data_IF_849531923501
#
_entry.id   IF_849531923501
#
_cell.length_a   1.000
_cell.length_b   1.000
_cell.length_c   1.000
_cell.angle_alpha   90.00
_cell.angle_beta   90.00
_cell.angle_gamma   90.00
#
_symmetry.space_group_name_H-M   'P 1'
#
loop_
_entity.id
_entity.type
_entity.pdbx_description
1 polymer ?
#
# COMPACT_ATOMS: atom_id res chain seq x y z
N UNK A 1 -3.46 30.04 -19.66
CA UNK A 1 -2.31 30.76 -18.67
C UNK A 1 -2.43 30.19 -17.31
N UNK A 2 -1.87 29.22 -16.83
CA UNK A 2 -2.10 28.35 -15.53
C UNK A 2 -1.53 29.34 -14.67
N UNK A 3 -1.49 30.22 -13.25
CA UNK A 3 -1.07 31.37 -12.88
C UNK A 3 0.12 30.45 -12.24
N UNK A 4 1.52 31.30 -11.76
CA UNK A 4 2.24 31.13 -11.28
C UNK A 4 2.51 31.08 -9.93
N UNK A 5 1.42 29.50 -9.88
CA UNK A 5 1.16 29.68 -8.26
C UNK A 5 2.57 29.03 -7.52
N UNK A 6 3.23 29.69 -6.42
CA UNK A 6 4.57 29.18 -5.81
C UNK A 6 4.10 27.83 -5.24
N UNK A 7 4.63 26.85 -6.20
CA UNK A 7 4.53 25.57 -5.72
C UNK A 7 5.45 25.46 -4.35
N UNK A 8 4.21 24.70 -3.21
CA UNK A 8 4.65 24.81 -1.88
C UNK A 8 5.29 23.24 -1.56
N UNK A 9 5.91 23.02 -0.73
CA UNK A 9 6.42 21.92 -0.15
C UNK A 9 6.04 20.97 0.66
N UNK A 10 5.63 19.76 0.26
CA UNK A 10 4.89 19.10 1.69
C UNK A 10 5.05 19.07 2.98
N UNK A 11 4.45 18.77 3.47
CA UNK A 11 5.35 18.46 5.13
C UNK A 11 5.44 16.68 5.21
N UNK A 12 5.02 16.29 4.02
CA UNK A 12 4.82 14.96 4.36
C UNK A 12 5.97 14.38 3.30
N UNK A 13 7.06 13.41 3.85
CA UNK A 13 8.15 12.59 2.79
C UNK A 13 8.03 11.48 2.29
N UNK A 14 8.57 11.10 1.06
CA UNK A 14 8.79 9.92 0.33
C UNK A 14 9.32 9.03 1.13
N UNK A 15 9.42 8.11 1.56
CA UNK A 15 10.51 6.88 2.25
C UNK A 15 11.03 6.21 1.02
N UNK A 16 11.98 6.15 0.27
CA UNK A 16 12.56 5.05 -0.58
C UNK A 16 13.02 3.88 0.14
N UNK A 17 13.10 2.90 0.42
CA UNK A 17 13.85 1.20 1.16
C UNK A 17 14.34 0.64 0.10
N UNK A 18 15.68 -0.19 0.34
CA UNK A 18 16.41 -1.30 -0.80
C UNK A 18 17.25 -1.95 0.38
N UNK A 19 17.09 -3.17 -0.55
CA UNK A 19 18.30 -4.34 0.53
C UNK A 19 19.42 -3.83 0.05
N UNK A 20 20.53 -4.03 1.32
CA UNK A 20 21.74 -4.09 1.08
C UNK A 20 22.35 -5.19 0.76
N UNK A 21 23.44 -4.71 -0.35
CA UNK A 21 24.45 -5.84 -0.85
C UNK A 21 25.90 -5.49 -0.08
N UNK A 22 26.27 -6.49 0.24
CA UNK A 22 27.62 -6.42 0.57
C UNK A 22 28.90 -6.66 -0.30
N UNK A 23 29.34 -5.71 -0.82
CA UNK A 23 30.49 -5.51 -1.91
C UNK A 23 31.49 -5.77 -0.61
N UNK A 24 32.57 -7.32 -0.76
CA UNK A 24 33.96 -7.07 -0.16
C UNK A 24 34.90 -6.40 -0.25
N UNK A 25 35.07 -5.74 0.65
CA UNK A 25 36.79 -4.64 0.39
C UNK A 25 37.33 -5.77 0.31
N UNK A 26 38.15 -5.52 -0.90
CA UNK A 26 39.30 -6.39 -2.14
C UNK A 26 41.05 -6.97 -0.78
N UNK A 27 40.75 -6.25 0.41
CA UNK A 27 42.00 -6.78 1.30
C UNK A 27 41.64 -7.66 1.90
N UNK A 28 40.88 -8.46 2.34
CA UNK A 28 41.13 -9.97 3.09
C UNK A 28 41.12 -11.35 2.49
N UNK A 29 42.21 -12.45 2.60
CA UNK A 29 42.22 -13.14 2.38
C UNK A 29 40.73 -14.70 2.64
N UNK A 30 40.87 -15.55 1.79
CA UNK A 30 40.06 -16.71 1.20
C UNK A 30 39.70 -17.85 2.10
N UNK A 31 38.73 -17.88 2.82
CA UNK A 31 37.83 -18.71 3.32
C UNK A 31 37.04 -18.47 4.29
N UNK A 32 35.78 -19.05 3.18
CA UNK A 32 34.37 -19.27 3.42
C UNK A 32 33.57 -18.73 2.14
N UNK A 33 32.71 -19.51 1.37
CA UNK A 33 31.85 -19.38 0.45
C UNK A 33 30.43 -18.51 1.01
N UNK A 34 30.39 -17.39 1.44
CA UNK A 34 29.48 -16.92 1.28
C UNK A 34 28.64 -16.12 -0.16
N UNK A 35 27.38 -16.57 -1.01
CA UNK A 35 27.40 -15.49 -2.07
C UNK A 35 27.79 -14.37 -2.03
N UNK A 36 28.50 -13.60 -3.20
CA UNK A 36 28.72 -12.46 -3.68
C UNK A 36 27.18 -11.63 -3.63
N UNK A 37 26.55 -10.20 -3.15
CA UNK A 37 25.71 -10.24 -3.47
C UNK A 37 25.54 -9.87 -5.07
N UNK A 38 24.52 -10.11 -5.73
CA UNK A 38 24.43 -9.58 -7.27
C UNK A 38 24.26 -8.50 -8.23
N UNK A 39 24.21 -7.73 -6.97
CA UNK A 39 23.77 -6.00 -7.38
C UNK A 39 24.73 -5.40 -6.16
N UNK A 40 24.47 -3.84 -7.12
CA UNK A 40 25.17 -2.88 -5.96
C UNK A 40 24.19 -1.94 -5.81
N UNK A 41 24.06 -1.63 -4.33
CA UNK A 41 22.69 -0.80 -3.78
C UNK A 41 22.53 0.23 -4.01
N UNK A 42 23.90 0.72 -4.44
CA UNK A 42 24.30 2.50 -4.29
C UNK A 42 23.98 2.59 -5.88
N UNK A 43 24.24 1.86 -6.62
CA UNK A 43 23.74 1.89 -8.40
C UNK A 43 22.10 1.74 -8.56
N UNK A 44 21.22 0.96 -7.36
CA UNK A 44 20.12 0.34 -8.07
C UNK A 44 19.02 1.72 -7.47
N UNK A 45 19.63 2.94 -6.45
CA UNK A 45 19.42 3.81 -5.84
C UNK A 45 19.73 5.17 -6.80
N UNK A 46 20.73 5.37 -7.42
CA UNK A 46 21.04 6.18 -8.36
C UNK A 46 20.11 5.80 -9.90
N UNK A 47 20.09 4.56 -9.84
CA UNK A 47 19.17 4.64 -11.74
C UNK A 47 17.56 4.93 -10.67
N UNK A 48 17.18 4.78 -10.08
CA UNK A 48 15.82 4.96 -9.67
C UNK A 48 15.52 6.04 -9.76
N UNK A 49 16.43 6.88 -8.65
CA UNK A 49 16.34 8.14 -8.40
C UNK A 49 16.61 9.27 -9.82
N UNK A 50 17.64 8.71 -10.71
CA UNK A 50 17.13 9.13 -11.81
C UNK A 50 16.05 8.88 -12.72
N UNK A 51 15.39 8.27 -12.69
CA UNK A 51 14.01 7.68 -13.32
C UNK A 51 12.96 8.39 -12.61
N UNK A 52 12.52 8.67 -11.41
CA UNK A 52 11.74 9.38 -10.78
C UNK A 52 11.90 10.72 -10.62
N UNK A 53 12.87 11.38 -10.96
CA UNK A 53 13.23 12.66 -10.78
C UNK A 53 13.43 13.73 -12.13
N UNK A 54 14.14 12.39 -13.00
CA UNK A 54 14.79 12.97 -13.75
C UNK A 54 16.31 13.81 -13.70
N UNK A 55 16.67 13.74 -12.50
CA UNK A 55 18.12 13.99 -11.60
C UNK A 55 19.06 12.77 -10.94
N UNK A 56 20.12 12.38 -11.65
CA UNK A 56 20.32 11.28 -10.63
C UNK A 56 21.69 12.19 -9.57
N UNK A 57 21.53 11.18 -8.52
CA UNK A 57 22.29 11.86 -7.09
C UNK A 57 23.97 12.28 -7.77
N UNK A 58 24.34 12.26 -6.23
CA UNK A 58 25.51 12.89 -6.68
C UNK A 58 26.63 11.24 -6.78
N UNK A 59 27.55 11.37 -7.49
CA UNK A 59 28.46 10.38 -8.25
C UNK A 59 29.89 10.02 -6.78
N UNK A 60 29.67 10.75 -5.64
CA UNK A 60 30.30 10.42 -4.58
C UNK A 60 29.73 9.51 -3.31
N UNK A 61 28.38 9.00 -3.30
CA UNK A 61 28.25 8.26 -2.63
C UNK A 61 28.37 7.18 -2.34
N UNK A 62 28.64 6.72 -1.19
CA UNK A 62 29.23 5.39 -0.50
C UNK A 62 27.74 4.45 -0.23
N UNK A 63 26.83 5.10 0.41
CA UNK A 63 25.70 4.53 0.67
C UNK A 63 24.35 5.49 0.91
N UNK A 64 23.22 4.92 0.50
CA UNK A 64 21.81 5.66 0.90
C UNK A 64 21.62 5.75 2.14
N UNK A 65 22.15 5.22 3.55
CA UNK A 65 21.54 5.11 4.58
C UNK A 65 21.40 6.53 4.77
N UNK A 66 20.04 6.84 5.55
CA UNK A 66 19.74 8.08 5.61
C UNK A 66 19.97 9.25 5.05
N UNK A 67 19.74 9.11 3.76
CA UNK A 67 20.18 9.92 2.59
C UNK A 67 18.47 11.13 2.31
N UNK A 68 19.16 12.35 2.59
CA UNK A 68 18.05 13.18 2.61
C UNK A 68 17.90 14.38 1.87
N UNK A 69 19.16 14.37 1.20
CA UNK A 69 19.65 15.94 -0.26
C UNK A 69 19.14 15.31 -1.39
N UNK A 70 18.37 14.79 -1.30
CA UNK A 70 18.14 14.74 -2.81
C UNK A 70 17.16 15.74 -3.57
N UNK A 71 17.30 16.40 -4.97
CA UNK A 71 16.28 17.07 -5.47
C UNK A 71 14.88 16.50 -4.92
N UNK A 72 13.91 17.71 -4.67
CA UNK A 72 12.57 17.61 -4.21
C UNK A 72 11.91 17.25 -5.37
N UNK A 73 11.29 15.75 -5.23
CA UNK A 73 10.26 15.46 -6.62
C UNK A 73 8.71 16.35 -6.93
N UNK A 74 8.92 16.81 -7.81
CA UNK A 74 7.17 17.80 -8.03
C UNK A 74 6.57 16.40 -8.84
N UNK A 75 5.14 16.74 -7.86
CA UNK A 75 3.99 16.38 -8.22
C UNK A 75 3.00 17.01 -8.56
N UNK A 76 2.39 17.28 -9.10
CA UNK A 76 1.19 17.87 -9.93
C UNK A 76 -0.06 16.75 -10.47
N UNK A 77 -0.83 17.20 -9.73
CA UNK A 77 -2.76 16.58 -10.26
C UNK A 77 -3.30 17.79 -10.63
N UNK A 78 -4.94 17.66 -10.94
CA UNK A 78 -5.53 18.32 -11.29
C UNK A 78 -5.70 19.41 -10.65
N UNK A 79 -5.92 18.91 -9.25
CA UNK A 79 -5.84 19.92 -8.32
C UNK A 79 -5.14 20.84 -7.12
N UNK A 80 -3.97 20.40 -7.26
CA UNK A 80 -2.57 21.09 -6.53
C UNK A 80 -1.54 20.52 -7.17
N UNK A 81 -0.52 20.98 -6.83
CA UNK A 81 0.83 21.00 -7.05
C UNK A 81 2.28 20.82 -5.82
N UNK A 82 2.68 19.79 -5.79
CA UNK A 82 3.66 20.11 -4.44
C UNK A 82 4.79 19.36 -4.82
N UNK A 83 5.63 19.65 -3.96
CA UNK A 83 7.03 19.42 -3.74
C UNK A 83 7.44 18.31 -2.65
N UNK A 84 7.96 17.06 -3.00
CA UNK A 84 8.56 15.60 -2.04
C UNK A 84 9.86 15.93 -1.65
N UNK A 85 10.09 16.03 -0.32
CA UNK A 85 11.73 15.72 -0.20
C UNK A 85 11.52 14.11 -0.28
N UNK A 86 12.39 13.54 -0.74
CA UNK A 86 12.92 12.14 -0.68
C UNK A 86 13.80 11.99 0.18
N UNK A 87 13.64 10.20 1.19
CA UNK A 87 14.28 10.24 2.18
C UNK A 87 14.81 8.85 1.64
N UNK A 88 15.75 8.32 1.72
CA UNK A 88 16.29 6.76 1.27
C UNK A 88 17.03 5.97 2.37
N UNK A 89 16.90 4.91 2.62
CA UNK A 89 17.23 4.00 3.75
C UNK A 89 18.05 2.54 3.13
N UNK A 90 18.81 2.25 3.56
CA UNK A 90 19.37 0.78 2.93
C UNK A 90 19.03 -0.46 4.11
N UNK A 91 18.12 -1.17 3.84
CA UNK A 91 17.69 -2.22 4.63
C UNK A 91 18.49 -3.31 4.74
N UNK A 92 19.05 -3.38 6.18
CA UNK A 92 20.19 -4.17 6.58
C UNK A 92 19.47 -5.87 5.78
N UNK A 93 20.78 -6.28 5.66
CA UNK A 93 20.83 -8.17 5.76
C UNK A 93 19.75 -8.91 6.10
N UNK A 94 19.17 -10.09 5.66
CA UNK A 94 18.16 -10.53 6.46
C UNK A 94 19.22 -11.98 6.84
N UNK A 95 19.96 -11.86 7.89
CA UNK A 95 20.70 -12.39 8.49
C UNK A 95 20.63 -14.13 9.11
N UNK A 96 21.11 -15.04 8.54
CA UNK A 96 21.38 -16.19 9.01
C UNK A 96 22.23 -16.41 10.49
N UNK A 97 23.11 -15.41 9.96
CA UNK A 97 24.67 -15.45 10.50
C UNK A 97 24.16 -13.97 11.43
N UNK A 98 24.55 -14.06 12.99
CA UNK A 98 24.77 -12.77 13.78
C UNK A 98 25.59 -12.31 14.17
N UNK A 99 26.24 -11.97 13.03
CA UNK A 99 27.47 -11.81 13.51
C UNK A 99 28.50 -10.32 12.67
N UNK A 100 27.74 -9.84 11.86
CA UNK A 100 28.02 -8.79 11.00
C UNK A 100 26.84 -8.04 10.60
N UNK A 101 26.59 -6.47 11.20
CA UNK A 101 25.74 -5.23 11.02
C UNK A 101 24.67 -5.53 11.53
N UNK A 102 23.58 -4.48 11.68
CA UNK A 102 22.23 -4.88 12.77
C UNK A 102 21.76 -5.41 11.45
N UNK A 103 20.53 -6.37 12.51
CA UNK A 103 19.61 -7.47 11.74
C UNK A 103 18.50 -6.29 11.56
N UNK A 104 17.95 -6.93 10.36
CA UNK A 104 16.64 -6.23 9.54
C UNK A 104 15.27 -6.29 11.01
N UNK A 105 15.58 -6.95 12.03
CA UNK A 105 14.76 -6.70 12.97
C UNK A 105 15.39 -5.88 13.89
N UNK A 106 16.44 -5.13 14.02
CA UNK A 106 16.89 -4.27 14.67
C UNK A 106 16.44 -3.11 14.10
N UNK A 107 16.56 -2.66 12.49
CA UNK A 107 16.09 -2.03 11.78
C UNK A 107 14.37 -1.45 12.26
N UNK A 108 13.56 -2.96 12.08
CA UNK A 108 12.37 -2.81 12.49
C UNK A 108 11.89 -2.18 13.22
N UNK A 109 12.81 -2.52 14.70
CA UNK A 109 12.78 -1.84 15.97
C UNK A 109 12.71 -0.71 16.52
N UNK A 110 13.83 -0.21 15.61
CA UNK A 110 14.03 1.38 15.77
C UNK A 110 12.87 2.22 14.86
N UNK A 111 12.16 2.14 13.50
CA UNK A 111 12.18 2.40 13.12
C UNK A 111 10.15 2.41 13.56
N UNK A 112 9.90 1.33 14.14
CA UNK A 112 8.74 1.33 15.19
C UNK A 112 8.69 1.61 16.93
N UNK A 113 9.69 2.36 17.22
CA UNK A 113 10.19 2.96 18.61
C UNK A 113 8.92 4.10 18.70
N UNK A 114 8.80 4.13 19.82
CA UNK A 114 7.91 5.40 20.48
C UNK A 114 8.81 6.85 19.90
N UNK A 115 10.24 6.69 19.96
CA UNK A 115 11.09 7.68 19.36
C UNK A 115 10.96 7.70 18.06
N UNK A 116 11.00 7.29 17.08
CA UNK A 116 10.45 7.46 15.80
C UNK A 116 9.47 7.61 15.42
N UNK A 117 8.33 7.95 16.53
CA UNK A 117 6.67 8.41 15.98
C UNK A 117 6.84 10.15 15.19
N UNK A 118 8.07 10.66 15.56
CA UNK A 118 7.49 11.93 14.51
C UNK A 118 8.58 12.12 13.47
N UNK A 119 9.35 10.61 13.12
CA UNK A 119 10.01 10.44 11.53
C UNK A 119 8.38 9.81 11.18
N UNK A 120 7.97 9.17 11.39
CA UNK A 120 6.61 8.35 11.06
C UNK A 120 5.58 9.39 10.70
N UNK A 121 5.67 10.21 11.31
CA UNK A 121 4.30 11.57 11.39
C UNK A 121 4.43 12.01 10.29
N UNK A 122 6.17 12.48 9.28
CA UNK A 122 5.96 13.01 8.04
C UNK A 122 6.16 11.79 7.08
N UNK A 123 5.91 10.82 7.24
CA UNK A 123 5.83 9.64 5.99
C UNK A 123 4.51 9.72 5.53
N UNK A 124 4.77 10.09 4.31
CA UNK A 124 3.45 9.89 3.33
C UNK A 124 3.23 9.03 2.26
N UNK A 125 4.58 8.74 2.34
CA UNK A 125 4.42 6.88 0.94
C UNK A 125 5.60 6.27 1.22
N UNK A 126 5.46 5.75 0.98
CA UNK A 126 6.72 4.27 1.10
C UNK A 126 7.61 3.45 -0.13
N UNK A 127 8.03 3.66 -1.00
CA UNK A 127 8.73 2.58 -1.59
C UNK A 127 9.64 1.55 -1.53
N UNK A 128 9.72 0.48 -2.00
CA UNK A 128 10.42 -0.37 -1.99
C UNK A 128 10.85 -0.86 -2.85
N UNK A 129 12.64 -1.00 -2.97
CA UNK A 129 12.57 -1.19 -4.33
C UNK A 129 13.55 -2.51 -4.74
N UNK A 130 13.13 -3.28 -5.45
CA UNK A 130 13.30 -4.95 -5.01
C UNK A 130 14.46 -5.40 -6.34
N UNK A 131 15.89 -5.54 -6.74
CA UNK A 131 16.46 -6.25 -7.73
C UNK A 131 16.19 -7.37 -8.20
N UNK A 132 15.63 -6.99 -9.28
CA UNK A 132 16.02 -8.13 -10.50
C UNK A 132 16.97 -8.19 -11.41
N UNK A 133 17.41 -9.96 -11.15
CA UNK A 133 18.75 -10.31 -12.24
C UNK A 133 18.51 -11.39 -12.82
N UNK A 134 18.62 -11.76 -13.85
CA UNK A 134 18.16 -13.15 -14.32
C UNK A 134 20.08 -13.58 -14.59
N UNK A 135 20.50 -14.94 -13.66
CA UNK A 135 21.47 -15.06 -12.86
C UNK A 135 22.31 -14.82 -12.28
N UNK A 136 21.78 -14.51 -11.36
CA UNK A 136 21.99 -14.78 -9.89
C UNK A 136 21.63 -15.98 -9.23
N UNK A 137 21.10 -16.80 -10.15
CA UNK A 137 20.93 -18.13 -9.98
C UNK A 137 22.18 -19.27 -10.37
N UNK A 138 23.23 -19.28 -9.53
CA UNK A 138 23.94 -19.99 -8.92
C UNK A 138 22.91 -21.61 -8.80
N UNK A 139 23.38 -22.78 -9.74
CA UNK A 139 22.53 -23.84 -9.40
C UNK A 139 21.99 -24.36 -7.95
N UNK A 140 21.79 -23.78 -7.15
CA UNK A 140 21.48 -23.71 -5.54
C UNK A 140 21.00 -22.63 -5.33
N UNK A 141 20.70 -21.88 -5.65
CA UNK A 141 19.29 -20.68 -5.06
C UNK A 141 18.14 -21.09 -5.95
N UNK A 142 16.88 -21.47 -5.65
CA UNK A 142 15.75 -21.43 -6.00
C UNK A 142 14.85 -20.03 -6.11
N UNK A 143 13.99 -20.04 -7.35
CA UNK A 143 13.70 -18.41 -7.26
C UNK A 143 12.79 -17.97 -6.37
N UNK A 144 12.36 -19.48 -5.78
CA UNK A 144 11.49 -19.21 -3.87
C UNK A 144 12.61 -18.74 -2.85
N UNK A 145 13.94 -18.73 -3.22
CA UNK A 145 14.80 -18.46 -2.04
C UNK A 145 14.47 -16.77 -2.02
N UNK A 146 14.84 -16.56 -2.74
CA UNK A 146 14.74 -14.79 -3.36
C UNK A 146 13.29 -14.34 -3.27
N UNK A 147 12.40 -14.86 -3.62
CA UNK A 147 11.07 -14.37 -2.85
C UNK A 147 10.63 -14.59 -1.17
N UNK A 148 11.34 -15.89 -0.81
CA UNK A 148 11.18 -16.02 0.39
C UNK A 148 12.15 -14.97 1.43
N UNK A 149 13.20 -14.30 0.65
CA UNK A 149 14.09 -13.51 1.05
C UNK A 149 13.42 -12.02 1.23
N UNK A 150 12.46 -11.57 0.49
CA UNK A 150 11.80 -10.26 -0.02
C UNK A 150 10.75 -10.35 0.97
N UNK A 151 9.56 -11.31 0.85
CA UNK A 151 9.29 -11.65 1.65
C UNK A 151 9.22 -11.07 3.19
N UNK A 152 10.57 -11.47 3.76
CA UNK A 152 10.90 -10.60 5.02
C UNK A 152 10.87 -9.20 5.20
N UNK A 153 11.48 -8.58 3.71
CA UNK A 153 11.77 -6.84 3.97
C UNK A 153 9.93 -6.78 3.57
N UNK A 154 9.37 -6.99 2.81
CA UNK A 154 7.87 -6.65 2.72
C UNK A 154 7.25 -6.97 4.02
N UNK A 155 7.19 -8.12 5.05
CA UNK A 155 6.52 -7.89 6.12
C UNK A 155 6.95 -6.89 6.71
N UNK A 156 8.60 -6.70 7.04
CA UNK A 156 9.03 -5.89 7.57
C UNK A 156 8.45 -4.27 7.43
N UNK A 157 8.53 -3.79 5.88
CA UNK A 157 8.07 -2.61 5.84
C UNK A 157 6.85 -2.43 6.08
N UNK A 158 5.76 -3.14 5.48
CA UNK A 158 4.55 -3.56 5.97
C UNK A 158 3.96 -2.84 7.13
N UNK A 159 4.76 -3.50 8.31
CA UNK A 159 4.47 -3.19 9.70
C UNK A 159 4.55 -1.70 10.44
N UNK A 160 5.83 -1.42 9.45
CA UNK A 160 5.82 0.12 9.45
C UNK A 160 4.74 0.83 9.25
N UNK A 161 3.94 0.47 7.54
CA UNK A 161 3.19 1.31 7.06
C UNK A 161 1.97 1.17 7.84
N UNK A 162 1.31 -0.20 8.26
CA UNK A 162 0.12 -0.41 9.18
C UNK A 162 0.42 0.55 10.52
N UNK A 163 1.41 0.98 11.10
CA UNK A 163 1.47 1.38 12.12
C UNK A 163 1.60 3.14 12.06
N UNK A 164 2.11 3.97 10.65
CA UNK A 164 1.83 4.75 10.15
C UNK A 164 0.24 5.29 9.81
N UNK A 165 -0.23 4.49 9.27
CA UNK A 165 -1.97 4.55 8.91
C UNK A 165 -2.97 4.62 10.25
N UNK A 166 -2.31 3.61 10.95
CA UNK A 166 -2.77 3.82 12.22
C UNK A 166 -2.66 4.63 13.20
N UNK A 167 -1.98 5.30 12.93
CA UNK A 167 -1.27 6.60 14.02
C UNK A 167 -1.57 7.55 13.76
N UNK A 168 -1.76 7.59 12.35
CA UNK A 168 -1.84 9.35 11.35
C UNK A 168 -3.15 8.95 10.77
N UNK A 169 -3.62 8.10 10.72
CA UNK A 169 -5.42 7.88 10.47
C UNK A 169 -5.24 8.38 8.27
N UNK A 170 -4.31 8.36 7.98
CA UNK A 170 -4.09 8.73 6.30
C UNK A 170 -3.39 7.82 5.87
N UNK A 171 -4.18 7.26 4.57
CA UNK A 171 -3.41 6.13 3.76
C UNK A 171 -1.82 6.78 2.79
N UNK A 172 -1.11 5.93 2.99
CA UNK A 172 0.15 6.07 2.62
C UNK A 172 0.33 5.37 1.26
N UNK A 173 1.06 6.17 0.14
CA UNK A 173 1.31 5.46 -0.97
C UNK A 173 2.26 4.53 -1.21
N UNK A 174 2.16 3.41 -1.23
CA UNK A 174 2.76 2.07 -1.25
C UNK A 174 3.39 1.79 -2.57
N UNK A 175 4.20 1.29 -2.73
CA UNK A 175 5.00 0.62 -3.95
C UNK A 175 5.89 0.01 -3.74
N UNK A 176 5.96 -1.06 -4.60
CA UNK A 176 7.28 -2.04 -4.85
C UNK A 176 7.52 -1.99 -6.14
N UNK A 177 8.60 -1.40 -6.23
CA UNK A 177 9.53 -1.88 -7.59
C UNK A 177 10.24 -3.14 -7.67
N UNK A 178 10.19 -3.61 -8.80
CA UNK A 178 11.12 -4.83 -9.38
C UNK A 178 12.07 -4.07 -10.08
N UNK A 179 13.13 -3.86 -10.06
CA UNK A 179 14.07 -2.92 -10.89
C UNK A 179 14.80 -4.42 -11.00
N UNK A 180 14.79 -3.98 -12.70
CA UNK A 180 15.67 -4.67 -13.50
C UNK A 180 17.43 -4.50 -13.85
N UNK A 181 18.12 -5.05 -13.16
CA UNK A 181 19.75 -4.77 -12.88
C UNK A 181 20.59 -5.26 -14.09
N UNK A 182 19.61 -5.78 -15.22
CA UNK A 182 20.37 -6.60 -16.13
C UNK A 182 21.02 -5.55 -17.05
N UNK A 183 22.68 -5.57 -16.96
CA UNK A 183 23.25 -4.45 -17.81
C UNK A 183 23.27 -5.23 -19.22
N UNK A 184 22.33 -4.12 -20.18
CA UNK A 184 22.65 -4.24 -21.83
C UNK A 184 23.71 -4.44 -21.93
N UNK A 185 24.67 -5.41 -22.18
CA UNK A 185 26.16 -4.77 -22.78
C UNK A 185 26.02 -4.69 -24.22
N UNK A 186 26.55 -3.43 -24.16
CA UNK A 186 26.55 -2.77 -26.07
C UNK A 186 27.29 -3.57 -27.19
N UNK A 187 28.14 -3.95 -26.52
CA UNK A 187 29.42 -5.26 -26.66
C UNK A 187 28.75 -6.69 -27.83
N UNK A 188 27.84 -6.19 -29.38
CA UNK A 188 27.74 -6.80 -30.44
C UNK A 188 28.13 -7.55 -30.61
N UNK A 189 27.46 -8.80 -30.15
CA UNK A 189 27.51 -10.16 -29.89
C UNK A 189 26.23 -10.86 -30.18
N UNK A 190 25.69 -11.26 -31.57
CA UNK A 190 24.65 -11.81 -31.04
C UNK A 190 24.61 -13.31 -30.45
N UNK A 191 24.03 -13.02 -29.33
CA UNK A 191 23.47 -13.96 -28.31
C UNK A 191 22.49 -13.99 -28.55
N UNK A 192 21.59 -15.19 -28.69
CA UNK A 192 19.90 -14.97 -28.63
C UNK A 192 19.58 -14.50 -27.32
N UNK A 193 18.97 -13.02 -27.80
CA UNK A 193 18.68 -12.16 -26.39
C UNK A 193 17.21 -12.50 -26.00
N UNK A 194 17.08 -13.63 -25.25
CA UNK A 194 16.09 -13.98 -24.13
C UNK A 194 15.86 -12.33 -23.09
N UNK A 195 15.52 -11.24 -23.58
CA UNK A 195 14.88 -10.15 -23.07
C UNK A 195 14.22 -10.59 -21.86
N UNK A 196 15.12 -10.91 -20.48
CA UNK A 196 14.52 -11.25 -19.08
C UNK A 196 13.43 -10.35 -18.41
N UNK A 197 12.05 -11.07 -19.30
CA UNK A 197 10.85 -9.96 -18.44
C UNK A 197 10.87 -9.76 -16.91
N UNK A 198 10.99 -9.00 -16.21
CA UNK A 198 10.58 -9.38 -14.45
C UNK A 198 9.23 -9.08 -14.30
N UNK A 199 8.29 -9.02 -15.33
CA UNK A 199 6.77 -9.07 -14.97
C UNK A 199 6.21 -10.84 -14.66
N UNK A 200 6.62 -11.56 -14.80
CA UNK A 200 6.42 -13.19 -14.23
C UNK A 200 6.73 -12.81 -12.86
N UNK A 201 8.04 -12.99 -12.33
CA UNK A 201 8.22 -12.29 -10.97
C UNK A 201 7.60 -11.40 -9.97
N UNK A 202 7.61 -10.52 -10.81
CA UNK A 202 6.51 -9.37 -10.05
C UNK A 202 5.29 -9.69 -9.88
N UNK A 203 4.78 -10.70 -10.65
CA UNK A 203 3.08 -11.73 -10.31
C UNK A 203 3.51 -12.58 -9.42
N UNK A 204 4.13 -13.26 -9.14
CA UNK A 204 4.69 -14.47 -8.41
C UNK A 204 5.07 -13.77 -6.86
N UNK A 205 5.58 -12.74 -6.90
CA UNK A 205 5.56 -11.77 -5.71
C UNK A 205 4.36 -11.05 -5.09
N UNK A 206 3.51 -10.09 -6.11
CA UNK A 206 2.12 -9.78 -5.42
C UNK A 206 1.65 -11.22 -4.66
N UNK A 207 1.09 -12.33 -5.67
CA UNK A 207 0.76 -13.02 -5.28
C UNK A 207 1.06 -14.06 -3.75
N UNK A 208 2.58 -13.85 -3.88
CA UNK A 208 2.94 -13.99 -2.13
C UNK A 208 2.60 -12.89 -1.59
N UNK A 209 2.47 -11.87 -1.90
CA UNK A 209 2.05 -10.67 -0.94
C UNK A 209 0.68 -10.55 -0.10
N UNK A 210 -0.25 -10.94 -1.47
CA UNK A 210 -1.85 -11.47 -0.86
C UNK A 210 -1.99 -12.22 -0.31
N UNK A 211 -1.33 -13.60 -1.14
CA UNK A 211 -1.86 -14.98 -0.62
C UNK A 211 -1.63 -15.42 0.62
N UNK A 212 -0.36 -15.16 0.71
CA UNK A 212 0.89 -16.21 1.44
C UNK A 212 0.86 -14.81 3.12
N UNK A 213 1.13 -13.40 2.73
CA UNK A 213 1.49 -12.85 3.93
C UNK A 213 0.44 -11.29 4.15
N UNK A 214 -1.03 -11.75 3.61
CA UNK A 214 -2.10 -11.09 3.94
C UNK A 214 -1.84 -9.43 4.02
N UNK A 215 -0.77 -9.02 3.13
CA UNK A 215 0.23 -7.53 2.22
C UNK A 215 -1.12 -7.07 1.68
N UNK A 216 -2.39 -6.04 1.70
CA UNK A 216 -3.03 -5.59 0.42
C UNK A 216 -2.44 -3.82 0.60
N UNK A 217 -2.77 -2.89 -0.75
CA UNK A 217 -2.61 -2.15 -1.06
C UNK A 217 -1.33 -1.63 -1.73
N UNK A 218 -0.64 -3.04 -1.50
CA UNK A 218 0.92 -2.24 -2.28
C UNK A 218 0.84 -2.87 -3.73
N UNK A 219 1.46 -1.70 -4.50
CA UNK A 219 1.01 -1.83 -6.05
C UNK A 219 2.55 -2.54 -6.21
N UNK A 220 2.67 -3.62 -6.98
CA UNK A 220 4.04 -4.50 -7.73
C UNK A 220 4.04 -4.08 -9.18
N UNK A 221 5.69 -3.43 -9.43
CA UNK A 221 5.46 -2.21 -10.40
C UNK A 221 7.19 -3.12 -11.06
N UNK A 222 6.89 -4.46 -12.01
CA UNK A 222 8.40 -4.34 -12.49
C UNK A 222 8.47 -3.33 -13.66
N UNK A 223 9.63 -2.60 -13.44
CA UNK A 223 10.55 -1.66 -13.92
C UNK A 223 11.97 -2.22 -14.39
N UNK A 224 11.94 -1.98 -16.14
CA UNK A 224 13.22 -1.85 -16.40
C UNK A 224 14.19 -0.68 -16.58
N UNK A 225 14.76 -0.06 -16.00
CA UNK A 225 15.74 1.20 -16.66
C UNK A 225 16.13 1.74 -18.23
N UNK A 226 15.45 2.82 -18.72
CA UNK A 226 15.70 2.63 -20.54
C UNK A 226 16.85 3.28 -20.26
N UNK A 227 17.84 2.11 -20.99
CA UNK A 227 19.44 2.47 -21.55
C UNK A 227 18.66 3.80 -22.35
N UNK A 228 20.34 4.86 -22.31
CA UNK A 228 19.80 6.50 -23.27
C UNK A 228 19.57 5.43 -24.46
N UNK A 229 18.43 5.90 -25.56
CA UNK A 229 18.12 5.67 -26.60
C UNK A 229 19.78 5.58 -27.51
N UNK A 230 19.94 4.74 -28.17
CA UNK A 230 21.19 4.52 -28.89
C UNK A 230 21.36 5.22 -29.88
N UNK A 231 22.17 6.75 -29.73
CA UNK A 231 22.67 7.89 -30.60
C UNK A 231 22.02 8.07 -31.94
N UNK A 232 20.32 8.46 -31.54
CA UNK A 232 19.25 8.92 -32.58
C UNK A 232 20.13 10.16 -33.39
N UNK A 233 20.58 9.67 -34.64
CA UNK A 233 20.72 11.06 -35.45
C UNK A 233 20.44 12.14 -34.70
N UNK A 234 20.99 13.04 -34.79
CA UNK A 234 20.76 14.96 -34.85
C UNK A 234 19.49 14.84 -36.36
N UNK A 235 18.29 14.10 -36.78
CA UNK A 235 17.76 15.10 -37.45
C UNK A 235 16.27 14.14 -37.79
N UNK A 236 15.15 14.63 -36.85
CA UNK A 236 14.06 14.37 -36.97
C UNK A 236 13.83 15.84 -36.64
N UNK A 237 12.93 16.35 -37.02
CA UNK A 237 12.24 18.16 -36.88
C UNK A 237 10.74 17.49 -36.49
N UNK A 238 10.18 16.56 -36.02
CA UNK A 238 9.41 16.63 -34.79
C UNK A 238 9.23 17.29 -33.59
N UNK A 239 7.87 17.73 -33.31
CA UNK A 239 8.42 18.98 -32.38
C UNK A 239 8.03 17.53 -31.41
N UNK A 240 8.85 18.16 -29.91
CA UNK A 240 8.98 17.36 -28.82
C UNK A 240 7.99 16.76 -28.57
N UNK A 241 7.65 15.20 -28.85
CA UNK A 241 6.58 14.39 -28.06
C UNK A 241 7.32 14.39 -26.30
N UNK A 242 6.77 14.83 -25.79
CA UNK A 242 7.18 13.82 -23.73
C UNK A 242 7.26 12.66 -24.54
N UNK A 243 7.89 12.41 -23.08
CA UNK A 243 8.35 10.70 -23.48
C UNK A 243 7.09 10.09 -22.94
N UNK A 244 6.14 9.09 -24.42
CA UNK A 244 5.32 8.78 -24.23
C UNK A 244 5.19 7.89 -23.15
N UNK A 245 4.34 7.95 -22.04
CA UNK A 245 4.29 6.88 -21.30
C UNK A 245 3.77 5.18 -21.22
N UNK A 246 4.82 4.46 -21.01
CA UNK A 246 4.49 3.46 -21.33
C UNK A 246 3.52 2.64 -20.93
N UNK A 247 2.37 2.35 -21.97
CA UNK A 247 1.31 2.05 -21.94
C UNK A 247 1.50 0.67 -22.06
N UNK A 248 0.56 -0.26 -21.28
CA UNK A 248 0.63 -1.97 -21.43
C UNK A 248 -0.89 -1.93 -22.40
N UNK A 249 -1.10 -3.53 -23.11
CA UNK A 249 -2.23 -3.48 -24.44
C UNK A 249 -3.34 -3.03 -23.46
N UNK A 250 -3.48 -2.47 -22.33
CA UNK A 250 -5.26 -2.37 -21.69
C UNK A 250 -5.29 -0.94 -22.05
N UNK A 251 -3.95 -0.02 -21.92
CA UNK A 251 -3.57 1.36 -21.87
C UNK A 251 -3.28 1.90 -20.91
N UNK A 252 -3.21 0.98 -20.00
CA UNK A 252 -2.51 1.25 -18.41
C UNK A 252 -0.97 1.56 -18.74
N UNK A 253 -0.92 2.84 -17.57
CA UNK A 253 0.52 3.00 -17.38
C UNK A 253 1.11 1.86 -16.88
N UNK A 254 2.99 1.59 -16.96
CA UNK A 254 3.78 0.74 -16.78
C UNK A 254 5.15 1.13 -16.21
N UNK A 255 5.67 0.41 -15.65
CA UNK A 255 7.04 0.84 -15.12
C UNK A 255 6.74 2.35 -14.22
N UNK A 256 8.38 3.29 -14.60
CA UNK A 256 8.26 4.71 -13.61
C UNK A 256 6.96 5.56 -14.14
N UNK A 257 6.01 5.52 -15.42
CA UNK A 257 5.16 6.21 -15.73
C UNK A 257 3.49 5.61 -14.67
N UNK A 258 3.67 4.73 -14.09
CA UNK A 258 3.06 3.96 -12.65
C UNK A 258 3.02 4.49 -11.50
N UNK A 259 4.47 4.55 -11.53
CA UNK A 259 4.90 4.92 -9.98
C UNK A 259 4.46 6.38 -9.79
N UNK A 260 4.66 7.07 -10.94
CA UNK A 260 4.33 8.25 -11.06
C UNK A 260 2.68 8.77 -11.09
N UNK A 261 1.67 8.08 -11.30
CA UNK A 261 0.68 7.71 -10.86
C UNK A 261 0.02 7.42 -9.85
N UNK A 262 0.67 6.53 -9.11
CA UNK A 262 0.33 6.01 -8.02
C UNK A 262 0.30 7.46 -7.05
N UNK A 263 1.92 8.09 -7.04
CA UNK A 263 1.98 9.23 -6.30
C UNK A 263 1.35 10.46 -6.32
N UNK A 264 0.86 10.65 -7.45
CA UNK A 264 -0.31 11.67 -8.11
C UNK A 264 -1.39 11.41 -7.53
N UNK A 265 -2.04 9.88 -7.38
CA UNK A 265 -3.51 10.01 -6.61
C UNK A 265 -3.11 9.91 -4.70
N UNK A 266 -2.09 10.25 -4.18
CA UNK A 266 -1.76 10.93 -3.18
C UNK A 266 -2.30 12.06 -2.65
N UNK A 267 -2.49 12.25 -1.57
CA UNK A 267 -2.94 13.58 -0.78
C UNK A 267 -2.06 13.83 -0.31
N UNK A 268 -0.85 14.76 -1.11
CA UNK A 268 0.52 15.38 -0.20
C UNK A 268 0.07 16.73 0.49
N UNK A 269 -0.87 17.07 -0.13
CA UNK A 269 -1.32 18.19 0.86
C UNK A 269 -1.70 18.27 2.64
N UNK A 270 -2.00 17.60 2.86
CA UNK A 270 -2.17 17.25 4.27
C UNK A 270 -0.94 17.71 5.56
N UNK A 271 -0.97 18.24 6.29
CA UNK A 271 -0.02 18.40 7.30
C UNK A 271 0.00 17.30 7.96
N UNK A 272 1.74 17.43 8.30
CA UNK A 272 2.26 16.40 9.64
C UNK A 272 1.04 15.89 10.76
N UNK A 273 1.44 17.02 11.03
CA UNK A 273 0.00 17.79 12.39
C UNK A 273 -0.90 18.05 12.02
N UNK A 274 -2.18 17.21 12.64
CA UNK A 274 -3.71 17.92 12.22
C UNK A 274 -3.14 18.61 14.05
N UNK A 275 -3.65 20.07 13.19
CA UNK A 275 -4.17 20.89 14.44
C UNK A 275 -5.42 20.56 15.21
N UNK A 276 -4.93 19.77 15.90
CA UNK A 276 -5.75 19.76 17.03
C UNK A 276 -5.67 20.61 17.68
N UNK A 277 -7.28 21.77 17.40
CA UNK A 277 -7.29 23.16 17.81
C UNK A 277 -8.46 22.95 19.22
N UNK A 278 -7.43 22.38 20.07
CA UNK A 278 -7.56 22.57 21.37
C UNK A 278 -7.90 24.12 22.13
N UNK A 279 -9.20 24.57 21.70
CA UNK A 279 -9.80 25.73 21.89
C UNK A 279 -9.03 26.13 23.38
N UNK A 280 -7.88 27.24 23.85
CA UNK A 280 -7.23 27.32 25.03
C UNK A 280 -8.68 27.88 25.90
N UNK A 281 -9.22 26.59 26.63
CA UNK A 281 -9.71 27.15 27.96
C UNK A 281 -9.17 27.33 28.76
N UNK A 282 -7.96 29.11 28.83
CA UNK A 282 -7.55 29.35 30.04
C UNK A 282 -8.40 29.54 30.80
N UNK A 283 -8.16 29.00 31.49
CA UNK A 283 -9.15 29.20 33.40
C UNK A 283 -7.42 28.98 33.78
N UNK A 284 -7.39 30.71 34.16
CA UNK A 284 -6.59 30.58 35.71
C UNK A 284 -7.47 30.03 36.97
N UNK A 285 -6.47 28.91 37.76
CA UNK A 285 -7.02 29.31 39.11
C UNK A 285 -5.64 28.25 39.90
N UNK A 286 -4.90 28.64 40.34
CA UNK A 286 -4.10 28.00 41.42
C UNK A 286 -4.59 27.19 42.48
N UNK A 287 -3.27 26.60 42.73
CA UNK A 287 -3.58 25.56 43.86
C UNK A 287 -4.65 24.83 44.80
N UNK A 288 -4.47 23.40 44.84
CA UNK A 288 -4.86 22.80 46.07
C UNK A 288 -5.27 21.29 45.76
N UNK A 289 -4.28 20.28 46.75
CA UNK A 289 -3.60 19.31 46.75
C UNK A 289 -5.19 18.36 46.93
N UNK A 290 -5.57 17.46 46.63
CA UNK A 290 -6.20 16.19 47.11
C UNK A 290 -6.82 15.29 46.06
N UNK A 291 -6.34 13.90 46.22
CA UNK A 291 -6.96 12.84 45.32
C UNK A 291 -8.17 12.75 46.12
N UNK A 292 -9.51 12.56 45.08
CA UNK A 292 -9.36 11.38 44.91
C UNK A 292 -10.36 10.49 43.79
N UNK A 293 -10.11 9.47 43.64
CA UNK A 293 -11.16 8.36 42.38
C UNK A 293 -12.16 9.47 41.79
N UNK A 294 -12.04 8.95 40.19
CA UNK A 294 -13.06 9.26 39.42
C UNK A 294 -13.84 8.30 39.19
N UNK A 295 -14.90 7.80 39.23
CA UNK A 295 -15.86 7.12 38.55
C UNK A 295 -16.43 8.03 37.28
N UNK A 296 -16.92 7.12 36.30
CA UNK A 296 -17.09 7.55 35.11
C UNK A 296 -18.39 7.92 35.83
N UNK A 297 -18.99 9.57 35.30
CA UNK A 297 -19.73 9.94 35.61
C UNK A 297 -21.00 10.21 34.23
N UNK A 298 -21.57 9.45 33.66
CA UNK A 298 -22.57 9.37 32.57
C UNK A 298 -23.23 10.59 32.51
N UNK A 299 -22.99 11.10 31.18
CA UNK A 299 -24.29 11.98 30.71
C UNK A 299 -25.25 11.64 29.94
N UNK A 300 -25.99 11.71 30.46
CA UNK A 300 -26.93 10.62 29.17
C UNK A 300 -28.10 11.36 27.53
N UNK A 301 -27.06 12.36 27.26
CA UNK A 301 -27.68 12.79 26.30
C UNK A 301 -26.79 12.47 24.87
N UNK A 302 -25.41 12.02 24.36
CA UNK A 302 -25.26 11.59 23.27
C UNK A 302 -24.42 10.32 22.71
N UNK A 303 -26.09 9.98 22.45
CA UNK A 303 -26.02 8.88 22.23
C UNK A 303 -25.85 8.67 20.76
N UNK A 304 -25.13 8.46 19.79
CA UNK A 304 -25.10 7.76 18.00
C UNK A 304 -23.41 8.42 17.70
N UNK A 305 -23.06 7.53 17.85
CA UNK A 305 -21.58 7.59 16.63
C UNK A 305 -20.82 5.96 16.93
N UNK A 306 -21.08 5.36 17.55
CA UNK A 306 -20.16 3.96 17.57
C UNK A 306 -20.89 3.12 17.27
N UNK A 307 -22.13 3.24 17.04
CA UNK A 307 -22.89 1.98 16.98
C UNK A 307 -23.41 1.72 15.19
N UNK A 308 -23.64 2.92 14.21
CA UNK A 308 -24.27 3.03 13.12
C UNK A 308 -23.01 2.55 12.06
N UNK A 309 -21.69 2.02 12.34
CA UNK A 309 -20.78 1.37 11.58
C UNK A 309 -20.60 0.28 11.84
N UNK A 310 -20.98 -0.46 13.22
CA UNK A 310 -21.27 -1.66 13.27
C UNK A 310 -22.01 -2.49 12.55
N UNK A 311 -23.42 -1.46 12.36
CA UNK A 311 -24.63 -2.15 11.80
C UNK A 311 -24.86 -2.09 10.30
N UNK A 312 -23.83 -1.16 9.43
CA UNK A 312 -23.64 -1.40 8.21
C UNK A 312 -23.04 -2.44 7.75
N UNK A 313 -22.10 -2.45 8.48
CA UNK A 313 -20.89 -3.72 8.46
C UNK A 313 -21.65 -4.75 8.72
N UNK A 314 -22.59 -5.20 9.11
CA UNK A 314 -23.71 -6.49 9.92
C UNK A 314 -24.60 -6.50 8.91
N UNK A 315 -25.32 -5.35 7.89
CA UNK A 315 -25.68 -5.86 7.07
C UNK A 315 -25.30 -6.04 5.75
N UNK A 316 -24.19 -5.72 5.61
CA UNK A 316 -23.38 -6.19 4.09
C UNK A 316 -22.84 -7.22 4.71
N UNK A 317 -22.17 -7.96 5.78
CA UNK A 317 -22.05 -9.24 6.08
C UNK A 317 -22.89 -10.28 6.02
N UNK A 318 -24.52 -9.74 6.33
CA UNK A 318 -25.69 -10.79 6.07
C UNK A 318 -26.30 -11.21 4.90
N UNK A 319 -25.68 -9.70 4.16
CA UNK A 319 -25.84 -9.62 2.11
C UNK A 319 -25.41 -11.18 1.95
N UNK A 320 -23.85 -10.63 2.02
CA UNK A 320 -23.05 -11.68 1.72
C UNK A 320 -23.17 -13.19 2.04
N UNK A 321 -23.16 -13.65 3.20
CA UNK A 321 -23.82 -14.53 3.92
C UNK A 321 -25.18 -15.30 2.92
N UNK A 322 -26.36 -14.63 2.67
CA UNK A 322 -27.28 -14.70 2.15
C UNK A 322 -27.03 -15.25 0.69
N UNK A 323 -25.96 -14.53 0.22
CA UNK A 323 -25.19 -14.68 -1.47
C UNK A 323 -24.38 -16.15 -1.32
N UNK A 324 -23.62 -16.35 -0.30
CA UNK A 324 -22.78 -17.31 -0.30
C UNK A 324 -23.62 -18.45 0.31
N UNK A 325 -24.64 -18.81 1.23
CA UNK A 325 -25.68 -19.49 1.51
C UNK A 325 -26.44 -20.03 0.11
N UNK A 326 -26.98 -19.18 -0.75
CA UNK A 326 -27.45 -19.50 -2.08
C UNK A 326 -26.85 -20.27 -3.09
N UNK A 327 -25.06 -19.42 -2.73
CA UNK A 327 -23.94 -20.59 -3.63
C UNK A 327 -24.06 -21.25 -2.96
N UNK A 328 -24.01 -21.89 -1.67
CA UNK A 328 -23.39 -23.74 -1.32
C UNK A 328 -24.40 -24.59 -1.38
N UNK A 329 -26.18 -24.14 -2.16
CA UNK A 329 -26.68 -24.97 -1.95
C UNK A 329 -26.56 -25.72 -3.45
N UNK A 330 -25.37 -24.99 -4.39
CA UNK A 330 -25.81 -25.12 -5.64
C UNK A 330 -24.76 -26.00 -6.27
N UNK A 331 -24.01 -27.15 -4.73
CA UNK A 331 -23.09 -28.19 -5.15
C UNK A 331 -23.51 -29.30 -4.10
N UNK A 332 -24.60 -29.91 -4.12
CA UNK A 332 -24.88 -31.30 -4.39
C UNK A 332 -26.23 -31.33 -5.13
N UNK A 333 -25.92 -32.25 -6.18
CA UNK A 333 -26.99 -32.32 -7.23
C UNK A 333 -28.73 -32.42 -6.18
N UNK A 334 -29.50 -32.17 -7.02
CA UNK A 334 -30.89 -32.59 -8.27
C UNK A 334 -31.66 -32.26 -9.00
N UNK A 335 -31.69 -32.40 -9.97
CA UNK A 335 -32.27 -31.76 -11.12
C UNK A 335 -33.77 -31.19 -10.34
N UNK A 336 -34.37 -29.88 -10.36
CA UNK A 336 -35.43 -29.43 -10.24
C UNK A 336 -35.67 -28.14 -11.03
N UNK A 337 -36.36 -28.70 -12.13
CA UNK A 337 -37.10 -27.30 -13.18
C UNK A 337 -37.95 -27.14 -11.94
N UNK A 338 -37.66 -25.57 -11.23
CA UNK A 338 -38.54 -24.44 -10.72
C UNK A 338 -38.26 -23.51 -11.07
N UNK A 339 -39.25 -22.51 -12.49
CA UNK A 339 -39.02 -21.29 -12.44
C UNK A 339 -39.34 -20.57 -11.18
N UNK A 340 -38.51 -19.79 -11.13
CA UNK A 340 -39.11 -18.33 -10.42
C UNK A 340 -37.53 -17.77 -10.04
N UNK A 341 -37.33 -16.96 -11.36
CA UNK A 341 -37.27 -15.59 -11.43
C UNK A 341 -37.32 -14.96 -10.35
N UNK A 342 -37.15 -14.59 -9.06
CA UNK A 342 -37.67 -13.81 -7.64
C UNK A 342 -38.03 -12.39 -8.11
N UNK A 343 -38.94 -11.47 -8.88
CA UNK A 343 -38.62 -10.18 -9.55
C UNK A 343 -38.01 -9.51 -8.81
N UNK A 344 -37.43 -9.04 -9.23
CA UNK A 344 -37.08 -7.35 -8.27
C UNK A 344 -38.20 -6.49 -7.48
N UNK A 345 -39.60 -6.74 -7.97
CA UNK A 345 -40.80 -6.28 -7.26
C UNK A 345 -40.83 -6.87 -6.50
N UNK A 346 -41.12 -8.22 -6.64
CA UNK A 346 -41.56 -8.74 -5.03
C UNK A 346 -40.22 -8.08 -3.59
N UNK A 347 -39.34 -8.28 -3.86
CA UNK A 347 -38.46 -7.71 -3.08
C UNK A 347 -38.41 -6.28 -2.69
N UNK A 348 -38.89 -5.62 -3.33
CA UNK A 348 -39.56 -3.89 -2.94
C UNK A 348 -40.88 -4.22 -2.26
N UNK A 349 -41.29 -4.82 -2.84
CA UNK A 349 -42.74 -5.28 -1.93
C UNK A 349 -42.35 -5.78 -0.06
N UNK A 350 -41.72 -6.96 -0.44
CA UNK A 350 -41.35 -7.48 1.18
C UNK A 350 -40.64 -6.26 1.92
N UNK A 351 -39.64 -5.67 1.12
CA UNK A 351 -38.95 -4.33 2.24
C UNK A 351 -40.32 -3.10 2.62
N UNK A 352 -41.00 -2.75 2.18
CA UNK A 352 -41.79 -1.67 1.86
C UNK A 352 -43.09 -2.27 3.32
N UNK A 353 -43.49 -3.34 3.11
CA UNK A 353 -44.11 -4.16 3.99
C UNK A 353 -43.60 -4.62 5.75
N UNK A 354 -42.39 -4.97 5.44
CA UNK A 354 -41.27 -5.01 6.64
C UNK A 354 -41.02 -3.35 7.48
N UNK A 355 -41.11 -2.66 6.54
CA UNK A 355 -40.98 -1.29 7.20
C UNK A 355 -42.10 -0.55 7.94
N UNK A 356 -43.58 -1.02 7.24
CA UNK A 356 -44.64 -1.21 7.78
C UNK A 356 -44.94 -1.55 9.08
N UNK A 357 -44.66 -2.79 9.04
CA UNK A 357 -44.84 -3.82 10.57
C UNK A 357 -43.72 -3.33 11.59
N UNK A 358 -42.76 -2.65 11.13
CA UNK A 358 -41.94 -1.98 12.09
C UNK A 358 -42.09 -0.69 12.58
N UNK A 359 -42.74 0.13 11.57
CA UNK A 359 -43.06 1.35 12.34
C UNK A 359 -44.67 1.38 12.99
N UNK A 360 -45.31 0.04 12.71
CA UNK A 360 -46.17 -0.39 13.39
C UNK A 360 -45.98 -0.71 15.20
N UNK A 361 -44.90 -1.40 15.29
CA UNK A 361 -43.84 -1.88 16.43
C UNK A 361 -43.56 -0.49 17.02
N UNK A 362 -43.63 0.62 16.52
CA UNK A 362 -42.19 1.80 17.54
C UNK A 362 -43.62 1.99 18.21
N UNK A 363 -44.73 1.50 18.68
CA UNK A 363 -45.64 2.44 19.64
C UNK A 363 -45.70 1.53 20.59
N UNK A 364 -45.53 -0.32 20.80
CA UNK A 364 -45.47 -1.44 21.36
C UNK A 364 -44.13 -1.65 22.28
N UNK A 365 -44.71 -1.73 23.53
CA UNK A 365 -43.19 -2.50 24.59
C UNK A 365 -42.42 -3.37 23.91
N UNK A 366 -41.28 -3.66 24.30
CA UNK A 366 -40.15 -4.16 23.49
C UNK A 366 -40.55 -5.83 23.63
N UNK A 367 -41.47 -6.24 24.38
CA UNK A 367 -41.64 -7.89 24.59
C UNK A 367 -42.97 -7.65 23.07
N UNK A 368 -44.20 -7.06 23.39
CA UNK A 368 -45.22 -7.41 22.90
C UNK A 368 -44.90 -6.99 20.94
N UNK A 369 -43.82 -5.64 20.87
CA UNK A 369 -43.25 -5.90 19.33
C UNK A 369 -42.33 -7.12 18.91
N UNK A 370 -41.66 -7.29 19.83
CA UNK A 370 -41.17 -8.78 19.22
C UNK A 370 -42.14 -9.84 18.82
N UNK A 371 -43.34 -10.10 19.55
CA UNK A 371 -44.38 -11.12 19.65
C UNK A 371 -45.38 -10.69 17.86
N UNK A 372 -45.41 -8.94 17.93
CA UNK A 372 -46.09 -8.89 17.01
C UNK A 372 -45.61 -8.90 15.40
N UNK A 373 -43.99 -8.67 15.75
CA UNK A 373 -43.30 -8.67 14.11
C UNK A 373 -43.44 -10.17 13.80
N UNK A 374 -43.03 -11.70 14.64
CA UNK A 374 -42.88 -12.77 14.77
C UNK A 374 -44.67 -13.14 13.88
N UNK A 375 -45.32 -12.62 14.41
CA UNK A 375 -46.96 -13.23 13.64
C UNK A 375 -47.34 -12.42 12.66
N UNK A 376 -46.52 -11.19 12.51
CA UNK A 376 -46.74 -10.80 11.07
C UNK A 376 -46.24 -10.99 9.89
N UNK A 377 -44.59 -10.97 10.18
CA UNK A 377 -43.96 -12.24 9.39
C UNK A 377 -44.26 -13.10 9.07
N UNK A 378 -44.65 -13.97 9.79
CA UNK A 378 -45.17 -15.78 9.92
C UNK A 378 -46.33 -15.10 8.88
N UNK A 379 -47.40 -14.03 8.71
CA UNK A 379 -48.32 -14.20 8.20
C UNK A 379 -47.92 -13.93 7.02
N UNK A 380 -46.75 -13.35 6.53
CA UNK A 380 -46.31 -12.97 4.80
C UNK A 380 -45.48 -13.72 4.30
N UNK A 381 -44.80 -14.61 5.06
CA UNK A 381 -44.38 -15.80 4.71
C UNK A 381 -45.40 -16.39 4.34
N UNK A 382 -47.04 -17.01 4.98
CA UNK A 382 -47.72 -17.57 4.37
C UNK A 382 -48.44 -17.23 3.31
N UNK A 383 -48.52 -15.79 3.32
CA UNK A 383 -49.44 -15.26 2.14
C UNK A 383 -48.48 -15.42 0.75
N UNK A 384 -47.44 -15.31 0.95
CA UNK A 384 -46.14 -15.82 -0.29
C UNK A 384 -46.14 -17.40 -0.62
N UNK A 385 -46.17 -18.24 0.35
CA UNK A 385 -46.33 -19.86 -0.32
C UNK A 385 -47.57 -20.04 -0.55
N UNK A 386 -48.82 -19.05 -0.57
CA UNK A 386 -50.18 -19.35 -1.42
C UNK A 386 -50.30 -18.62 -2.85
N UNK A 387 -49.31 -18.14 -3.55
CA UNK A 387 -49.27 -17.34 -4.91
C UNK A 387 -48.45 -18.35 -5.74
#
# INVERSE_FOLDING_TARGET
>A
MADSSTIKTSDLRLLIVAPLSTVRSTDDEPRMTHPTAPYDTTALFSIFLEGLTGVAPSQDLTSFAGYTTHEPLTIRNKYYSSRLTLWCDELPQVGFARDIGPDLAEWSNNMLSDEAREVRDVIGGVIVILPYSQGSFSAHKTEEGELRMYERYLTCVNSLRDTIEDESGRNLATVIVVQDMTTTSEKGRQVHQYQSDPEPFAQSLEDTCLIENDIFGWEVIPWRPLTKPPNTAPFSTDPVTEPTASLNDFGEKTGMSRVHEVLEQTNWAVSAHPEFDYEHASTNNSDDFSQPSCKPRIDPSCKDGVSTQSDEFQREIMGLHFALEKQSNLRIGEEAESDEEIQVDQMVTLMNRAAEIRDAGNHLSKQERERYAKTEVQKLMQELSLW
#
